data_IF_581573597089
#
_entry.id   IF_581573597089
#
_cell.length_a   1.000
_cell.length_b   1.000
_cell.length_c   1.000
_cell.angle_alpha   90.00
_cell.angle_beta   90.00
_cell.angle_gamma   90.00
#
_symmetry.space_group_name_H-M   'P 1'
#
loop_
_entity.id
_entity.type
_entity.pdbx_description
1 polymer ?
#
# COMPACT_ATOMS: atom_id res chain seq x y z
N UNK A 1 -5.60 26.74 -4.15
CA UNK A 1 -6.51 25.91 -3.53
C UNK A 1 -6.82 25.06 -2.97
N UNK A 2 -7.22 24.41 -1.93
CA UNK A 2 -7.13 23.13 -0.95
C UNK A 2 -7.67 21.86 -1.64
N UNK A 3 -7.04 20.91 -1.87
CA UNK A 3 -8.21 19.93 -2.35
C UNK A 3 -7.91 18.61 -0.98
N UNK A 4 -9.30 18.03 -1.38
CA UNK A 4 -9.35 17.12 -0.26
C UNK A 4 -9.61 15.82 -0.53
N UNK A 5 -8.52 14.67 0.38
CA UNK A 5 -8.55 12.87 0.01
C UNK A 5 -9.19 12.60 1.10
N UNK A 6 -10.02 11.68 0.83
CA UNK A 6 -11.26 10.80 1.41
C UNK A 6 -11.24 9.45 1.22
N UNK A 7 -10.50 8.86 2.43
CA UNK A 7 -10.29 7.67 2.41
C UNK A 7 -11.53 6.68 2.81
N UNK A 8 -12.37 5.93 2.11
CA UNK A 8 -13.49 5.14 2.27
C UNK A 8 -12.85 4.07 2.36
N UNK A 9 -13.39 3.18 3.68
CA UNK A 9 -13.33 1.36 3.67
C UNK A 9 -14.07 0.72 3.21
N UNK A 10 -14.04 -0.32 2.93
CA UNK A 10 -15.11 -1.48 2.25
C UNK A 10 -16.35 -1.68 3.24
N UNK A 11 -16.46 -0.83 4.69
CA UNK A 11 -17.18 -1.01 5.72
C UNK A 11 -17.77 0.60 5.66
N UNK A 12 -17.57 1.31 4.86
CA UNK A 12 -17.67 2.83 4.86
C UNK A 12 -17.11 3.84 6.03
N UNK A 13 -16.26 3.76 6.39
CA UNK A 13 -15.76 4.38 7.26
C UNK A 13 -14.41 5.28 6.73
N UNK A 14 -14.65 6.48 7.28
CA UNK A 14 -13.72 7.53 6.21
C UNK A 14 -13.08 8.50 7.17
N UNK A 15 -11.93 8.61 5.94
CA UNK A 15 -10.69 9.48 6.57
C UNK A 15 -10.20 10.00 5.94
N UNK A 16 -10.23 11.49 6.28
CA UNK A 16 -10.04 12.62 4.88
C UNK A 16 -8.82 13.65 5.65
N UNK A 17 -7.91 14.06 4.66
CA UNK A 17 -6.22 14.84 4.65
C UNK A 17 -6.84 16.01 3.70
N UNK A 18 -6.09 16.89 4.47
CA UNK A 18 -6.11 18.62 2.71
C UNK A 18 -4.98 18.00 2.34
N UNK A 19 -4.97 18.13 1.14
CA UNK A 19 -3.79 18.06 0.05
C UNK A 19 -3.88 18.82 -0.50
N UNK A 20 -1.75 19.07 -1.21
CA UNK A 20 -1.55 19.59 -2.58
C UNK A 20 -1.34 18.63 -3.62
N UNK A 21 -1.26 17.39 -3.47
CA UNK A 21 -0.66 16.48 -4.38
C UNK A 21 -1.03 15.28 -3.50
N UNK A 22 -1.44 14.17 -4.56
CA UNK A 22 -1.64 12.68 -4.33
C UNK A 22 -0.83 11.97 -5.78
N UNK A 23 -0.02 10.76 -5.54
CA UNK A 23 0.52 9.91 -6.32
C UNK A 23 0.36 8.59 -6.03
N UNK A 24 0.25 7.89 -7.32
CA UNK A 24 0.46 6.13 -7.27
C UNK A 24 1.24 5.78 -7.48
N UNK A 25 2.10 4.33 -6.87
CA UNK A 25 2.87 3.93 -7.40
C UNK A 25 2.89 2.52 -7.41
N UNK A 26 2.61 1.94 -8.41
CA UNK A 26 2.08 -0.19 -7.92
C UNK A 26 3.18 -0.93 -8.53
N UNK A 27 4.69 -0.43 -9.04
CA UNK A 27 5.75 -1.88 -8.82
C UNK A 27 6.44 -0.98 -7.54
N UNK A 28 6.80 -0.45 -7.11
CA UNK A 28 7.40 0.31 -6.23
C UNK A 28 9.22 0.27 -7.14
N UNK A 29 9.38 0.87 -7.67
CA UNK A 29 9.76 1.39 -9.01
C UNK A 29 10.68 3.06 -9.26
N UNK A 30 9.97 3.47 -7.82
CA UNK A 30 9.92 5.15 -8.02
C UNK A 30 9.18 5.74 -9.12
N UNK A 31 8.36 5.23 -10.63
CA UNK A 31 7.97 6.07 -10.89
C UNK A 31 6.30 6.34 -10.93
N UNK A 32 6.51 7.30 -10.02
CA UNK A 32 5.28 7.91 -9.25
C UNK A 32 4.23 8.46 -9.98
N UNK A 33 3.12 8.08 -10.42
CA UNK A 33 2.21 8.79 -11.64
C UNK A 33 1.08 9.60 -10.56
N UNK A 34 0.79 11.05 -11.19
CA UNK A 34 0.72 12.05 -10.34
C UNK A 34 -1.30 11.87 -10.58
N UNK A 35 -2.01 12.21 -10.22
CA UNK A 35 -3.32 11.48 -9.79
C UNK A 35 -3.91 12.97 -10.03
N UNK A 36 -4.14 13.13 -11.07
CA UNK A 36 -4.76 14.56 -11.64
C UNK A 36 -6.43 14.60 -11.99
N UNK A 37 -7.32 15.91 -11.80
CA UNK A 37 -8.34 16.07 -12.18
C UNK A 37 -8.66 16.36 -13.66
N UNK A 38 -9.74 15.76 -14.14
CA UNK A 38 -10.80 14.19 -14.06
C UNK A 38 -9.98 13.07 -13.71
N UNK A 39 -10.43 12.23 -13.12
CA UNK A 39 -9.51 10.79 -13.78
C UNK A 39 -10.25 9.92 -12.51
N UNK A 40 -10.34 8.68 -13.00
CA UNK A 40 -10.74 7.67 -12.13
C UNK A 40 -9.63 6.06 -12.57
N UNK A 41 -9.38 5.79 -11.48
CA UNK A 41 -8.16 4.23 -11.60
C UNK A 41 -9.01 3.55 -10.72
N UNK A 42 -7.94 2.11 -11.14
CA UNK A 42 -8.32 1.36 -10.14
C UNK A 42 -7.45 0.21 -10.08
N UNK A 43 -6.83 -0.33 -8.96
CA UNK A 43 -5.63 -1.24 -8.58
C UNK A 43 -6.06 -2.79 -7.42
N UNK A 44 -5.31 -3.41 -7.85
CA UNK A 44 -5.99 -4.61 -7.48
C UNK A 44 -4.94 -4.50 -6.10
N UNK A 45 -3.29 -3.28 -6.10
CA UNK A 45 -2.44 -2.82 -4.98
C UNK A 45 -2.18 -1.59 -5.51
N UNK A 46 -1.72 -0.95 -4.94
CA UNK A 46 -1.02 0.53 -5.15
C UNK A 46 -0.49 0.59 -3.41
N UNK A 47 0.72 1.62 -4.03
CA UNK A 47 1.51 2.46 -2.83
C UNK A 47 1.07 3.84 -3.39
N UNK A 48 0.52 4.29 -2.26
CA UNK A 48 -0.09 5.96 -2.29
C UNK A 48 0.44 6.64 -1.61
N UNK A 49 0.75 8.03 -2.26
CA UNK A 49 2.11 8.98 -1.52
C UNK A 49 1.19 10.07 -1.86
N UNK A 50 0.54 11.01 -0.87
CA UNK A 50 0.02 12.12 -0.39
C UNK A 50 0.99 13.55 0.31
N UNK A 51 1.04 14.28 0.06
CA UNK A 51 1.62 15.73 0.39
C UNK A 51 0.36 16.54 0.93
N UNK A 52 0.75 17.01 2.26
CA UNK A 52 -0.54 17.59 3.27
C UNK A 52 -0.66 18.93 2.69
N UNK A 53 -1.08 20.25 3.67
CA UNK A 53 -1.35 21.18 3.13
C UNK A 53 -0.21 21.94 3.98
N UNK A 54 0.14 21.02 5.21
CA UNK A 54 1.16 21.22 5.85
C UNK A 54 2.99 20.83 5.36
N UNK A 55 3.34 20.48 4.08
CA UNK A 55 4.22 20.17 3.35
C UNK A 55 4.05 19.11 4.17
N UNK A 56 3.86 18.09 4.89
CA UNK A 56 4.37 16.65 4.73
C UNK A 56 3.79 15.61 3.99
N UNK A 57 4.70 14.52 4.03
CA UNK A 57 4.31 13.29 3.01
C UNK A 57 3.57 12.03 4.29
N UNK A 58 2.60 11.63 3.51
CA UNK A 58 2.18 10.33 3.96
C UNK A 58 2.09 9.44 2.82
N UNK A 59 1.95 8.49 3.32
CA UNK A 59 2.41 6.74 2.45
C UNK A 59 1.33 5.76 2.63
N UNK A 60 0.96 5.25 1.74
CA UNK A 60 -0.24 4.15 2.44
C UNK A 60 0.12 3.03 1.04
N UNK A 61 -0.27 1.62 1.96
CA UNK A 61 0.17 0.40 0.85
C UNK A 61 -1.22 -0.01 1.24
N UNK A 62 -2.25 -0.05 -0.07
CA UNK A 62 -3.76 -0.27 -0.20
C UNK A 62 -3.95 -1.13 -0.89
N UNK A 63 -5.12 -2.00 -0.68
CA UNK A 63 -5.84 -3.36 -1.52
C UNK A 63 -6.74 -2.85 -2.20
N UNK A 64 -6.94 -3.66 -3.61
CA UNK A 64 -8.53 -3.29 -4.42
C UNK A 64 -9.11 -2.38 -3.84
N UNK A 65 -7.85 -0.92 -4.62
CA UNK A 65 -7.95 -0.02 -4.62
C UNK A 65 -8.91 0.74 -5.76
N UNK A 66 -10.07 1.36 -5.34
CA UNK A 66 -10.69 2.65 -6.62
C UNK A 66 -10.42 4.60 -6.15
N UNK A 67 -9.93 4.57 -7.25
CA UNK A 67 -9.54 6.38 -6.86
C UNK A 67 -10.43 7.38 -7.88
N UNK A 68 -11.14 8.07 -7.82
CA UNK A 68 -11.99 8.69 -8.28
C UNK A 68 -11.10 10.59 -7.75
N UNK A 69 -11.38 11.46 -8.86
CA UNK A 69 -10.64 12.76 -8.76
C UNK A 69 -11.78 13.48 -9.83
N UNK A 70 -12.77 13.72 -9.46
CA UNK A 70 -14.01 14.62 -9.91
C UNK A 70 -14.09 15.71 -8.65
N UNK A 71 -14.21 16.87 -9.80
CA UNK A 71 -14.51 18.08 -8.77
C UNK A 71 -13.80 18.60 -7.52
N UNK A 72 -12.12 18.72 -7.56
CA UNK A 72 -11.63 18.63 -6.71
C UNK A 72 -11.97 17.98 -5.34
N UNK A 73 -12.56 16.77 -5.28
CA UNK A 73 -12.86 16.47 -4.25
C UNK A 73 -11.58 14.55 -4.58
N UNK A 74 -10.99 13.76 -4.23
CA UNK A 74 -10.21 12.61 -4.41
C UNK A 74 -10.77 11.91 -3.41
N UNK A 75 -11.86 10.40 -4.43
CA UNK A 75 -12.01 9.73 -3.09
C UNK A 75 -11.22 8.23 -3.30
N UNK A 76 -10.82 7.62 -2.76
CA UNK A 76 -9.85 6.20 -2.30
C UNK A 76 -10.68 5.17 -1.35
N UNK A 77 -11.51 4.56 -2.38
CA UNK A 77 -12.20 3.28 -1.71
C UNK A 77 -11.36 1.95 -1.84
N UNK A 78 -11.07 1.55 -0.40
CA UNK A 78 -9.98 0.23 -0.52
C UNK A 78 -10.55 -0.93 0.88
N UNK A 79 -10.07 -1.68 0.71
CA UNK A 79 -10.07 -2.77 1.03
C UNK A 79 -8.96 -3.13 1.86
N UNK A 80 -9.41 -3.54 3.66
CA UNK A 80 -7.86 -3.94 4.54
C UNK A 80 -8.36 -2.83 5.79
N UNK A 81 -6.82 -2.94 6.35
CA UNK A 81 -6.52 -1.77 7.37
C UNK A 81 -6.78 -0.75 7.05
N UNK A 82 -6.65 0.37 7.32
CA UNK A 82 -5.73 1.67 7.16
C UNK A 82 -4.71 1.99 7.90
N UNK A 83 -4.00 2.01 6.98
CA UNK A 83 -2.15 1.92 7.84
C UNK A 83 -1.83 3.09 6.88
N UNK A 84 -0.83 4.07 8.04
CA UNK A 84 -0.52 5.44 7.51
C UNK A 84 1.35 5.24 7.78
N UNK A 85 1.98 5.72 6.62
CA UNK A 85 3.59 5.41 6.90
C UNK A 85 4.23 7.06 6.77
N UNK A 86 5.07 7.26 6.82
CA UNK A 86 5.70 8.18 6.88
C UNK A 86 7.50 7.68 6.44
N UNK A 87 8.15 8.85 5.64
CA UNK A 87 9.51 8.87 5.37
C UNK A 87 10.56 8.91 7.06
N UNK A 88 11.29 7.83 7.13
CA UNK A 88 12.28 8.02 8.32
C UNK A 88 13.58 7.73 7.98
N UNK A 89 14.44 8.88 7.57
CA UNK A 89 15.77 8.71 7.19
C UNK A 89 16.77 7.78 8.61
N UNK A 90 16.40 7.78 9.61
CA UNK A 90 17.08 7.07 10.64
C UNK A 90 16.31 5.83 11.23
N UNK A 91 15.35 5.12 10.21
CA UNK A 91 14.82 4.27 10.78
C UNK A 91 15.95 3.04 11.17
N UNK A 92 15.77 2.49 12.15
CA UNK A 92 16.63 1.76 12.79
C UNK A 92 17.72 0.85 11.37
N UNK A 93 18.83 0.71 12.13
CA UNK A 93 19.50 -0.17 11.33
C UNK A 93 18.99 -1.79 11.67
N UNK A 94 18.44 -2.41 12.67
CA UNK A 94 18.21 -3.55 12.86
C UNK A 94 16.82 -3.87 12.31
N UNK A 95 16.09 -2.83 12.26
CA UNK A 95 14.67 -2.99 11.53
C UNK A 95 14.75 -2.97 9.94
N UNK A 96 15.83 -2.29 9.29
CA UNK A 96 15.67 -2.15 8.26
C UNK A 96 16.33 -3.77 8.03
N UNK A 97 17.34 -4.22 8.68
CA UNK A 97 17.93 -6.01 8.11
C UNK A 97 16.43 -6.90 8.67
N UNK A 98 15.81 -6.23 9.69
CA UNK A 98 14.76 -7.45 9.85
C UNK A 98 13.65 -7.38 8.44
N UNK A 99 13.46 -6.30 8.06
CA UNK A 99 12.48 -5.99 6.72
C UNK A 99 13.61 -6.73 5.53
N UNK A 100 14.60 -6.73 4.95
CA UNK A 100 15.23 -7.72 4.01
C UNK A 100 15.40 -9.14 4.07
N UNK A 101 15.61 -9.43 5.97
CA UNK A 101 15.42 -10.73 6.19
C UNK A 101 14.16 -11.74 5.66
N UNK A 102 13.31 -10.74 6.08
CA UNK A 102 11.78 -11.13 5.61
C UNK A 102 11.25 -10.95 4.58
N UNK A 103 11.82 -9.61 3.51
CA UNK A 103 11.79 -10.24 1.94
C UNK A 103 12.55 -11.53 1.43
N UNK A 104 13.44 -12.13 1.83
CA UNK A 104 13.90 -13.46 1.76
C UNK A 104 13.80 -14.33 1.99
N UNK A 105 12.87 -14.41 3.25
CA UNK A 105 12.15 -15.49 3.50
C UNK A 105 10.84 -15.86 2.72
N UNK A 106 10.03 -14.71 2.36
CA UNK A 106 8.87 -14.39 1.30
C UNK A 106 9.47 -15.33 -0.01
N UNK A 107 9.99 -14.66 -0.42
CA UNK A 107 10.47 -15.14 -1.89
C UNK A 107 11.04 -16.41 -1.44
N UNK A 108 11.85 -17.13 -0.76
CA UNK A 108 12.03 -18.70 -0.93
C UNK A 108 10.64 -18.81 -0.43
N UNK A 109 9.40 -18.99 0.12
CA UNK A 109 8.66 -19.32 0.74
C UNK A 109 7.56 -19.18 -0.55
N UNK A 110 7.61 -18.43 -1.54
CA UNK A 110 7.16 -18.29 -2.68
C UNK A 110 7.92 -18.86 -4.08
N UNK A 111 8.76 -19.24 -4.02
CA UNK A 111 9.16 -20.14 -4.78
C UNK A 111 8.72 -21.50 -4.34
N UNK A 112 9.35 -22.31 -3.23
CA UNK A 112 8.71 -23.53 -2.67
C UNK A 112 7.75 -23.34 -3.12
N UNK A 113 6.34 -22.87 -3.00
CA UNK A 113 4.89 -22.77 -2.99
C UNK A 113 4.67 -23.27 -4.85
N UNK A 114 5.18 -22.43 -5.36
CA UNK A 114 4.91 -22.42 -6.98
C UNK A 114 6.14 -23.42 -7.26
N UNK A 115 7.03 -24.04 -6.77
CA UNK A 115 7.22 -25.28 -6.96
C UNK A 115 6.08 -26.27 -6.96
N UNK A 116 5.92 -26.75 -5.84
CA UNK A 116 4.54 -27.51 -5.42
C UNK A 116 3.42 -27.20 -6.17
N UNK A 117 3.10 -26.11 -6.89
CA UNK A 117 2.01 -26.07 -7.70
C UNK A 117 2.38 -26.61 -9.09
N UNK A 118 3.76 -26.24 -9.41
CA UNK A 118 3.81 -27.03 -10.64
C UNK A 118 3.99 -28.28 -10.88
N UNK A 119 4.04 -29.19 -9.33
CA UNK A 119 4.44 -30.23 -9.21
C UNK A 119 2.92 -30.88 -9.04
N UNK A 120 1.77 -29.93 -8.76
CA UNK A 120 0.76 -30.50 -8.65
C UNK A 120 0.06 -31.16 -7.00
N UNK A 121 0.84 -31.04 -6.24
CA UNK A 121 1.35 -32.10 -5.00
C UNK A 121 0.07 -31.24 -3.98
N UNK A 122 0.05 -29.84 -4.08
CA UNK A 122 -1.03 -29.12 -2.58
C UNK A 122 -1.80 -28.29 -3.94
N UNK A 123 -3.18 -28.72 -2.98
CA UNK A 123 -4.42 -27.69 -2.90
C UNK A 123 -4.11 -26.70 -1.93
N UNK A 124 -4.54 -25.35 -2.17
CA UNK A 124 -4.15 -24.05 -2.12
C UNK A 124 -3.08 -23.84 -1.71
N UNK A 125 -2.32 -24.34 -3.43
CA UNK A 125 -1.04 -23.42 -3.49
C UNK A 125 -0.76 -21.75 -3.87
N UNK A 126 -2.45 -21.70 -4.47
CA UNK A 126 -2.57 -20.18 -5.19
C UNK A 126 -2.87 -19.10 -3.77
N UNK A 127 -3.76 -19.50 -2.82
CA UNK A 127 -3.95 -18.60 -2.06
C UNK A 127 -2.56 -18.03 -1.12
N UNK A 128 -1.73 -19.18 -0.92
CA UNK A 128 -0.17 -18.99 -0.01
C UNK A 128 0.10 -18.22 -0.98
N UNK A 129 0.46 -18.76 -1.81
CA UNK A 129 1.41 -17.92 -3.20
C UNK A 129 0.92 -16.32 -2.84
N UNK A 130 -0.40 -16.37 -3.71
CA UNK A 130 -0.73 -14.39 -3.11
C UNK A 130 -0.65 -14.12 -1.68
N UNK A 131 -0.63 -14.36 -0.86
CA UNK A 131 -0.62 -14.10 0.48
C UNK A 131 0.58 -13.53 0.40
N UNK A 132 1.66 -14.77 0.50
CA UNK A 132 3.08 -14.48 0.90
C UNK A 132 3.15 -13.00 -0.61
N UNK A 133 2.90 -13.04 -1.66
CA UNK A 133 3.25 -11.71 -2.53
C UNK A 133 2.61 -10.57 -1.68
N UNK A 134 1.50 -10.67 -1.31
CA UNK A 134 1.09 -9.52 -0.72
C UNK A 134 1.78 -8.82 0.33
N UNK A 135 2.47 -10.28 1.25
CA UNK A 135 3.29 -9.37 2.30
C UNK A 135 4.41 -9.08 2.07
N UNK A 136 5.30 -9.80 0.92
CA UNK A 136 6.49 -9.40 0.32
C UNK A 136 6.31 -7.94 -0.17
N UNK A 137 5.12 -7.58 -0.73
CA UNK A 137 4.97 -6.24 -1.20
C UNK A 137 4.87 -5.40 -0.23
N UNK A 138 4.32 -5.31 0.70
CA UNK A 138 4.21 -4.21 2.04
C UNK A 138 5.98 -4.10 2.42
N UNK A 139 6.63 -5.48 2.91
CA UNK A 139 8.44 -5.32 3.10
C UNK A 139 8.97 -4.83 2.29
N UNK A 140 8.89 -4.94 0.75
CA UNK A 140 9.64 -4.41 -0.07
C UNK A 140 8.98 -2.51 0.03
N UNK A 141 7.90 -2.44 0.40
CA UNK A 141 8.01 -0.97 0.22
C UNK A 141 8.68 -0.54 1.24
N UNK A 142 8.11 -1.07 2.70
CA UNK A 142 9.12 -0.51 3.68
C UNK A 142 10.32 -0.19 3.63
N UNK A 143 10.74 -1.24 3.49
CA UNK A 143 12.44 -1.39 2.58
C UNK A 143 12.80 -0.01 1.68
N UNK A 144 12.41 -0.25 0.89
CA UNK A 144 13.37 0.20 -0.64
C UNK A 144 12.39 1.76 -0.65
N UNK A 145 11.78 2.35 0.57
CA UNK A 145 10.86 3.94 0.54
C UNK A 145 11.52 4.18 2.11
N UNK A 146 12.37 3.45 2.69
CA UNK A 146 12.70 3.21 3.83
C UNK A 146 11.54 4.35 5.03
N UNK A 147 10.68 3.65 4.87
CA UNK A 147 9.15 4.42 5.54
C UNK A 147 9.07 3.89 7.04
N UNK A 148 8.05 3.79 7.81
CA UNK A 148 8.08 3.50 8.85
C UNK A 148 5.99 3.97 9.40
N UNK A 149 5.35 2.84 9.72
CA UNK A 149 4.49 2.76 10.33
C UNK A 149 3.62 3.72 11.54
N UNK A 150 3.03 4.91 10.92
CA UNK A 150 3.30 6.21 12.55
C UNK A 150 1.28 5.62 12.83
N UNK A 151 0.65 5.36 12.31
CA UNK A 151 -0.95 4.85 12.48
C UNK A 151 -1.64 3.76 11.44
N UNK A 152 -2.29 2.72 12.39
CA UNK A 152 -3.06 2.31 12.15
C UNK A 152 -4.58 1.82 12.66
N UNK A 153 -5.18 1.64 12.02
CA UNK A 153 -6.67 1.59 11.77
C UNK A 153 -7.45 0.07 11.71
N UNK A 154 -7.63 -0.63 12.50
CA UNK A 154 -8.61 -1.54 12.15
C UNK A 154 -10.27 -1.25 12.10
N UNK A 155 -11.05 -1.98 10.88
CA UNK A 155 -12.03 -1.40 11.49
C UNK A 155 -12.59 -2.92 10.95
N UNK A 156 -13.51 -3.38 12.36
CA UNK A 156 -14.48 -4.24 12.33
C UNK A 156 -15.06 -4.74 11.22
N UNK A 157 -15.45 -5.71 10.73
CA UNK A 157 -16.59 -6.74 9.76
C UNK A 157 -17.71 -6.07 11.03
N UNK A 158 -18.82 -5.52 10.21
CA UNK A 158 -20.32 -5.99 10.86
C UNK A 158 -20.88 -6.77 10.29
#
# INVERSE_FOLDING_TARGET
MEKKIIFISQNGNETSFDITEVHSCTQLDNNWIKISSPSVASFKKTFLRIKTTEEQYYYFILNNVFIENINETISVHYYGKFSQYVYDKYIEKDLMISYRDKINELNSKIKYFESLKQLNIASNTFEKIKAFKDELYLYKALFDFSIKLVYEKEYDEK
#
